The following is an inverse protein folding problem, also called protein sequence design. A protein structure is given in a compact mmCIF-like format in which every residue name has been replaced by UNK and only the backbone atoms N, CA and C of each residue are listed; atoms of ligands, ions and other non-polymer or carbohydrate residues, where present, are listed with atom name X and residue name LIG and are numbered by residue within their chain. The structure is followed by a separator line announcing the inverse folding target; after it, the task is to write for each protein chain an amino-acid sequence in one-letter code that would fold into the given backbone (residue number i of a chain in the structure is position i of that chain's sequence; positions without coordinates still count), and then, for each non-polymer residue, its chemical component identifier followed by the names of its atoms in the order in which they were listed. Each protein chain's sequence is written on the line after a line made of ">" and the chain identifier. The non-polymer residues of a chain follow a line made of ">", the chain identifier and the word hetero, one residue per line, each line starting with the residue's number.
data_IF_299029935614
#
_entry.id   IF_299029935614
#
_cell.length_a   1.000
_cell.length_b   1.000
_cell.length_c   1.000
_cell.angle_alpha   90.00
_cell.angle_beta   90.00
_cell.angle_gamma   90.00
#
_symmetry.space_group_name_H-M   'P 1'
#
loop_
_entity.id
_entity.type
_entity.pdbx_description
1 polymer ?
#
# COMPACT_ATOMS: atom_id res chain seq x y z
N UNK A 1 -17.56 0.82 13.35
CA UNK A 1 -15.79 0.63 13.34
C UNK A 1 -15.86 -1.13 13.74
N UNK A 2 -15.59 -1.97 13.09
CA UNK A 2 -14.97 -3.38 13.73
C UNK A 2 -14.29 -3.18 14.22
N UNK A 3 -13.19 -3.12 15.20
CA UNK A 3 -12.52 -2.76 15.92
C UNK A 3 -11.42 -3.49 15.54
N UNK A 4 -9.97 -3.33 15.20
CA UNK A 4 -8.53 -3.83 14.71
C UNK A 4 -8.78 -5.21 15.41
N UNK A 5 -9.21 -5.53 16.80
CA UNK A 5 -9.26 -6.65 17.85
C UNK A 5 -10.71 -7.22 17.69
N UNK A 6 -11.26 -7.35 16.79
CA UNK A 6 -12.42 -8.34 16.09
C UNK A 6 -12.05 -9.05 14.92
N UNK A 7 -11.25 -8.14 14.40
CA UNK A 7 -10.84 -8.52 13.05
C UNK A 7 -9.84 -9.58 13.42
N UNK A 8 -9.00 -9.39 14.13
CA UNK A 8 -7.79 -9.87 14.68
C UNK A 8 -8.22 -11.13 15.48
N UNK A 9 -9.56 -11.23 16.42
CA UNK A 9 -9.71 -12.13 16.95
C UNK A 9 -10.53 -12.85 15.84
N UNK A 10 -11.14 -12.92 14.79
CA UNK A 10 -11.93 -13.42 13.27
C UNK A 10 -10.61 -14.22 12.68
N UNK A 11 -9.77 -13.29 12.23
CA UNK A 11 -8.43 -14.07 11.98
C UNK A 11 -7.76 -15.18 12.65
N UNK A 12 -7.89 -14.88 14.23
CA UNK A 12 -7.16 -16.19 15.04
C UNK A 12 -7.98 -17.25 14.85
N UNK A 13 -8.88 -16.98 14.81
CA UNK A 13 -10.33 -18.47 15.11
C UNK A 13 -10.02 -19.21 13.74
N UNK A 14 -9.14 -18.29 12.82
CA UNK A 14 -9.17 -19.73 11.51
C UNK A 14 -7.78 -20.76 11.87
N UNK A 15 -7.97 -21.42 10.74
CA UNK A 15 -7.22 -22.66 11.04
C UNK A 15 -5.24 -22.19 10.29
N UNK A 16 -4.39 -22.47 10.98
CA UNK A 16 -3.22 -21.54 10.79
C UNK A 16 -2.95 -21.61 9.03
N UNK A 17 -3.85 -22.91 8.27
CA UNK A 17 -3.45 -22.49 6.47
C UNK A 17 -4.39 -21.51 6.09
N UNK A 18 -5.76 -21.64 6.46
CA UNK A 18 -6.37 -20.79 6.27
C UNK A 18 -5.86 -19.01 6.17
N UNK A 19 -5.50 -18.66 7.63
CA UNK A 19 -4.74 -17.49 7.73
C UNK A 19 -3.82 -16.95 6.58
N UNK A 20 -2.90 -17.94 6.38
CA UNK A 20 -1.43 -17.52 5.44
C UNK A 20 -2.13 -18.07 3.94
N UNK A 21 -3.31 -17.81 3.55
CA UNK A 21 -4.15 -18.42 2.18
C UNK A 21 -4.73 -17.12 2.04
N UNK A 22 -5.18 -16.61 3.15
CA UNK A 22 -5.94 -15.07 2.88
C UNK A 22 -4.82 -14.00 2.84
N UNK A 23 -3.64 -13.89 3.94
CA UNK A 23 -2.65 -12.82 3.89
C UNK A 23 -1.90 -13.02 2.54
N UNK A 24 -1.64 -14.12 1.74
CA UNK A 24 -1.17 -14.24 0.82
C UNK A 24 -1.89 -13.65 -0.73
N UNK A 25 -3.37 -14.01 -0.38
CA UNK A 25 -4.38 -13.61 -1.53
C UNK A 25 -4.06 -12.05 -1.44
N UNK A 26 -4.52 -11.90 -0.50
CA UNK A 26 -4.93 -10.36 -0.13
C UNK A 26 -3.44 -9.53 -0.29
N UNK A 27 -1.95 -9.62 0.21
CA UNK A 27 -1.12 -9.32 -0.76
C UNK A 27 -1.12 -9.24 -2.23
N UNK A 28 -1.71 -10.23 -2.55
CA UNK A 28 -1.30 -10.88 -4.06
C UNK A 28 -2.25 -9.75 -4.89
N UNK A 29 -3.43 -9.01 -4.27
CA UNK A 29 -4.56 -9.21 -5.12
C UNK A 29 -4.61 -7.30 -5.34
N UNK A 30 -3.16 -6.50 -4.53
CA UNK A 30 -3.00 -5.38 -4.40
C UNK A 30 -2.74 -4.72 -5.91
N UNK A 31 -1.56 -5.52 -6.49
CA UNK A 31 -1.33 -5.42 -7.84
C UNK A 31 -2.21 -5.76 -9.33
N UNK A 32 -3.19 -5.95 -8.53
CA UNK A 32 -3.98 -6.04 -9.62
C UNK A 32 -5.41 -4.96 -9.33
N UNK A 33 -5.61 -4.85 -8.03
CA UNK A 33 -6.55 -3.98 -7.44
C UNK A 33 -6.08 -3.08 -6.65
N UNK A 34 -5.23 -1.93 -7.31
CA UNK A 34 -4.79 -0.94 -6.06
C UNK A 34 -5.34 -0.67 -4.86
N UNK A 35 -6.77 0.06 -4.96
CA UNK A 35 -7.44 0.41 -3.66
C UNK A 35 -7.69 -0.62 -2.26
N UNK A 36 -6.75 -2.03 -2.81
CA UNK A 36 -6.82 -3.36 -1.54
C UNK A 36 -5.34 -3.17 -1.38
N UNK A 37 -5.33 -2.59 0.10
CA UNK A 37 -4.19 -2.09 0.91
C UNK A 37 -3.11 -3.59 1.44
N UNK A 38 -2.38 -4.32 0.71
CA UNK A 38 -1.63 -5.07 1.37
C UNK A 38 -1.06 -4.86 2.24
N UNK A 39 -0.34 -3.83 2.75
CA UNK A 39 0.28 -3.46 3.88
C UNK A 39 -0.46 -3.57 5.19
N UNK A 40 -2.04 -3.50 4.84
CA UNK A 40 -3.10 -4.46 6.08
C UNK A 40 -3.11 -5.54 6.16
N UNK A 41 -2.47 -6.68 5.24
CA UNK A 41 -2.42 -8.36 5.43
C UNK A 41 -1.43 -8.28 6.17
N UNK A 42 -0.22 -7.73 5.72
CA UNK A 42 1.22 -8.01 6.44
C UNK A 42 1.16 -7.95 7.59
N UNK A 43 0.48 -6.34 7.90
CA UNK A 43 0.18 -6.22 9.61
C UNK A 43 -0.32 -6.63 10.15
N UNK A 44 -1.35 -7.32 10.05
CA UNK A 44 -2.42 -7.86 9.96
C UNK A 44 -1.62 -9.60 10.62
N UNK A 45 -1.35 -10.29 9.38
CA UNK A 45 -0.08 -11.52 9.69
C UNK A 45 0.88 -11.03 10.90
N UNK A 46 1.21 -10.40 10.91
CA UNK A 46 2.98 -9.55 12.16
C UNK A 46 2.13 -9.16 13.11
N UNK A 47 1.23 -8.64 13.56
CA UNK A 47 0.53 -8.75 14.53
C UNK A 47 0.30 -10.15 15.07
N UNK A 48 -0.45 -11.06 14.61
CA UNK A 48 -0.97 -12.47 14.76
C UNK A 48 0.20 -13.63 14.88
N UNK A 49 1.28 -12.73 14.79
CA UNK A 49 3.44 -13.58 14.69
C UNK A 49 3.48 -12.99 16.40
N UNK A 50 3.01 -11.92 16.30
CA UNK A 50 3.35 -11.57 17.93
C UNK A 50 2.75 -11.57 18.85
N UNK A 51 1.52 -12.74 18.80
CA UNK A 51 0.44 -13.13 19.31
C UNK A 51 0.51 -14.65 19.36
N UNK A 52 1.61 -15.31 18.65
CA UNK A 52 1.95 -16.59 18.61
C UNK A 52 1.07 -17.30 18.09
N UNK A 53 0.03 -16.77 16.86
CA UNK A 53 -0.62 -17.46 16.40
C UNK A 53 -0.42 -17.99 14.79
N UNK A 54 1.30 -17.20 14.29
CA UNK A 54 1.53 -17.09 13.11
C UNK A 54 2.91 -17.00 13.57
N UNK A 55 3.41 -18.04 12.01
CA UNK A 55 5.16 -17.60 12.43
C UNK A 55 5.49 -16.28 11.29
N UNK A 56 6.42 -15.45 12.13
CA UNK A 56 6.83 -14.15 11.16
C UNK A 56 7.09 -14.62 10.20
N UNK A 57 8.36 -14.95 9.69
CA UNK A 57 9.01 -15.99 8.87
C UNK A 57 7.65 -16.25 7.57
N UNK A 58 6.81 -17.36 7.94
CA UNK A 58 5.99 -17.61 7.13
C UNK A 58 4.97 -16.29 6.74
N UNK A 59 4.61 -15.47 7.77
CA UNK A 59 3.86 -14.18 7.49
C UNK A 59 4.52 -13.75 6.18
N UNK A 60 5.95 -13.08 6.15
CA UNK A 60 6.49 -12.84 5.50
C UNK A 60 6.82 -13.24 3.76
N UNK A 61 7.22 -14.89 3.81
CA UNK A 61 7.48 -15.46 2.63
C UNK A 61 5.87 -15.18 1.69
N UNK A 62 4.55 -15.73 2.77
CA UNK A 62 2.99 -16.09 2.14
C UNK A 62 2.42 -14.59 1.80
N UNK A 63 3.76 -13.80 2.23
CA UNK A 63 2.90 -12.03 1.71
C UNK A 63 3.94 -11.84 0.86
N UNK A 64 4.93 -11.21 0.88
CA UNK A 64 6.12 -11.22 -0.58
C UNK A 64 6.25 -12.31 -1.18
N UNK A 65 6.34 -13.06 -1.31
CA UNK A 65 6.20 -14.39 -2.57
C UNK A 65 5.10 -14.07 -3.71
N UNK A 66 3.48 -13.60 -3.15
CA UNK A 66 2.59 -13.37 -3.85
C UNK A 66 2.35 -12.32 -4.23
N UNK A 67 2.86 -11.33 -3.87
CA UNK A 67 2.91 -10.12 -4.19
C UNK A 67 3.70 -9.71 -5.26
N UNK A 68 4.99 -10.31 -5.10
CA UNK A 68 6.06 -9.78 -6.09
C UNK A 68 5.61 -10.84 -7.46
N UNK A 69 5.02 -12.10 -7.20
CA UNK A 69 4.62 -13.02 -8.51
C UNK A 69 3.31 -12.10 -9.11
N UNK A 70 2.66 -11.76 -8.36
CA UNK A 70 1.40 -10.79 -9.13
C UNK A 70 1.92 -9.47 -9.93
N UNK A 71 2.52 -8.94 -9.32
CA UNK A 71 3.64 -7.68 -10.04
C UNK A 71 4.18 -7.99 -11.25
N UNK A 72 5.21 -9.23 -11.11
CA UNK A 72 5.72 -9.44 -11.68
C UNK A 72 5.31 -10.14 -12.65
N UNK A 73 3.90 -10.57 -12.80
CA UNK A 73 2.58 -11.32 -14.14
C UNK A 73 2.11 -9.96 -14.66
N UNK A 74 1.61 -9.01 -13.88
CA UNK A 74 1.32 -7.68 -14.15
C UNK A 74 2.22 -6.90 -15.32
N UNK A 75 3.24 -7.13 -15.04
CA UNK A 75 4.75 -6.62 -15.75
C UNK A 75 4.61 -7.11 -17.05
N UNK A 76 4.65 -8.72 -17.22
CA UNK A 76 4.40 -9.35 -18.61
C UNK A 76 3.34 -9.27 -18.95
N UNK A 77 1.80 -9.31 -18.47
CA UNK A 77 0.71 -9.11 -19.11
C UNK A 77 1.00 -7.71 -19.90
N UNK A 78 1.39 -6.71 -19.15
CA UNK A 78 1.33 -5.28 -19.51
C UNK A 78 2.33 -5.14 -20.97
N UNK A 79 3.46 -5.88 -20.68
CA UNK A 79 4.34 -5.63 -21.44
C UNK A 79 3.95 -6.92 -23.05
N UNK A 80 3.34 -8.07 -22.89
CA UNK A 80 2.35 -8.44 -23.83
C UNK A 80 1.79 -7.48 -24.39
N UNK A 81 0.94 -7.22 -23.92
CA UNK A 81 -0.29 -6.07 -24.82
C UNK A 81 -0.18 -4.69 -25.04
N UNK A 82 0.87 -4.34 -24.17
CA UNK A 82 1.70 -2.94 -24.52
C UNK A 82 0.26 -1.77 -24.57
N UNK A 83 0.07 -1.13 -25.54
CA UNK A 83 -0.73 0.43 -25.53
C UNK A 83 -2.45 -0.27 -25.28
N UNK A 84 -2.67 -1.38 -26.17
CA UNK A 84 -3.61 -2.34 -25.83
C UNK A 84 -3.94 -2.86 -24.45
N UNK A 85 -2.88 -2.92 -23.77
CA UNK A 85 -3.61 -3.22 -21.94
C UNK A 85 -4.64 -2.06 -21.77
N UNK A 86 -4.48 -0.80 -21.89
CA UNK A 86 -5.44 0.31 -21.31
C UNK A 86 -6.69 -0.30 -21.92
N UNK A 87 -6.97 -0.87 -22.57
CA UNK A 87 -8.42 -1.25 -23.54
C UNK A 87 -9.24 -2.14 -22.03
N UNK A 88 -8.21 -2.98 -21.42
CA UNK A 88 -8.63 -3.82 -20.79
C UNK A 88 -9.31 -3.19 -19.58
N UNK A 89 -10.41 -4.08 -18.85
CA UNK A 89 -11.03 -3.78 -17.15
C UNK A 89 -10.50 -3.72 -16.60
N UNK A 90 -9.56 -4.70 -16.08
CA UNK A 90 -8.50 -4.04 -15.10
C UNK A 90 -7.21 -2.91 -15.07
N UNK A 91 -7.12 -2.63 -16.44
CA UNK A 91 -6.14 -0.93 -16.61
C UNK A 91 -6.73 0.01 -16.10
N UNK A 92 -8.63 0.21 -16.09
CA UNK A 92 -9.07 1.20 -15.42
C UNK A 92 -8.79 1.68 -13.86
N UNK A 93 -8.29 0.33 -13.43
CA UNK A 93 -8.39 0.75 -11.69
C UNK A 93 -6.78 0.77 -11.53
N UNK A 94 -5.50 0.89 -12.77
CA UNK A 94 -3.97 0.63 -12.19
C UNK A 94 -3.68 1.99 -12.89
N UNK A 95 -4.06 2.25 -13.83
CA UNK A 95 -3.16 3.55 -14.65
C UNK A 95 -4.14 4.04 -16.01
N UNK A 96 -4.09 5.21 -16.25
CA UNK A 96 -4.70 6.46 -17.48
C UNK A 96 -3.77 6.27 -18.43
N UNK A 97 -3.91 6.39 -19.70
CA UNK A 97 -2.81 6.71 -20.65
C UNK A 97 -2.24 7.99 -20.25
N UNK A 98 -2.63 8.98 -19.90
CA UNK A 98 -1.96 10.30 -19.62
C UNK A 98 -1.17 10.41 -18.21
N UNK A 99 -1.36 9.24 -17.59
CA UNK A 99 -0.24 9.18 -16.29
C UNK A 99 1.22 8.14 -16.96
N UNK A 100 0.81 7.85 -17.90
CA UNK A 100 1.95 7.44 -18.64
C UNK A 100 3.21 8.15 -18.89
N UNK A 101 2.82 9.29 -19.30
CA UNK A 101 4.21 10.57 -19.75
C UNK A 101 4.78 11.31 -18.66
N UNK A 102 3.83 11.23 -17.58
CA UNK A 102 4.21 11.72 -16.06
C UNK A 102 5.07 10.36 -15.66
N UNK A 103 4.66 9.50 -15.37
CA UNK A 103 6.06 8.26 -15.05
C UNK A 103 6.92 8.03 -15.79
N UNK A 104 6.62 8.41 -17.11
CA UNK A 104 8.16 8.29 -18.56
C UNK A 104 9.05 9.45 -17.82
N UNK A 105 8.40 10.57 -17.74
CA UNK A 105 9.80 11.57 -17.40
C UNK A 105 10.41 11.34 -15.80
N UNK A 106 9.70 10.47 -15.10
CA UNK A 106 10.31 10.09 -13.91
C UNK A 106 11.35 9.08 -14.21
N UNK A 107 11.19 8.10 -15.51
CA UNK A 107 11.72 6.93 -15.29
C UNK A 107 12.85 7.30 -16.55
N UNK A 108 12.77 8.73 -16.91
CA UNK A 108 14.39 8.74 -17.71
C UNK A 108 15.25 9.65 -17.19
N UNK A 109 14.36 10.55 -15.94
CA UNK A 109 15.81 10.96 -14.78
C UNK A 109 16.08 9.72 -14.01
N UNK A 110 15.66 9.01 -12.93
CA UNK A 110 15.80 8.10 -12.11
C UNK A 110 16.17 7.11 -13.03
N UNK A 111 16.12 6.39 -14.02
CA UNK A 111 15.81 4.83 -14.46
C UNK A 111 16.01 3.41 -13.24
N UNK A 112 16.49 2.82 -13.06
CA UNK A 112 16.43 1.92 -12.17
C UNK A 112 15.94 2.16 -11.23
N UNK A 113 16.32 2.99 -10.03
CA UNK A 113 16.49 3.50 -8.80
C UNK A 113 15.17 3.92 -8.62
N UNK A 114 14.08 4.63 -9.60
CA UNK A 114 12.62 4.79 -9.71
C UNK A 114 11.90 3.58 -9.75
N UNK A 115 12.28 2.43 -10.13
CA UNK A 115 11.43 1.22 -9.55
C UNK A 115 11.92 1.07 -8.29
N UNK A 116 12.82 0.89 -7.63
CA UNK A 116 13.01 0.63 -6.60
C UNK A 116 12.20 1.32 -5.34
N UNK A 117 12.38 2.37 -5.84
CA UNK A 117 11.63 3.70 -4.24
C UNK A 117 10.65 3.25 -4.60
N UNK A 118 9.81 3.41 -6.09
CA UNK A 118 8.53 3.94 -6.19
C UNK A 118 7.34 2.40 -5.36
N UNK A 119 8.75 1.20 -5.01
CA UNK A 119 7.43 -0.16 -3.88
C UNK A 119 7.89 0.49 -2.84
N UNK A 120 8.07 1.69 -2.02
CA UNK A 120 7.75 2.46 -0.79
C UNK A 120 6.64 3.34 -1.03
N UNK A 121 6.52 3.61 -2.22
CA UNK A 121 5.02 4.45 -2.90
C UNK A 121 3.91 3.98 -2.91
N UNK A 122 2.67 3.91 -1.60
CA UNK A 122 1.88 2.64 -2.27
C UNK A 122 0.80 2.77 -3.36
N UNK A 123 0.57 4.04 -4.34
CA UNK A 123 0.03 4.21 -5.41
C UNK A 123 0.84 3.65 -6.24
N UNK A 124 2.02 4.21 -6.22
CA UNK A 124 3.16 3.97 -7.47
C UNK A 124 3.53 2.47 -7.61
N UNK A 125 3.35 1.86 -6.19
CA UNK A 125 3.85 0.21 -6.53
C UNK A 125 3.21 -0.37 -7.21
N UNK A 126 1.85 -0.59 -7.70
CA UNK A 126 1.11 -1.38 -8.25
C UNK A 126 1.20 -0.67 -10.00
N UNK A 127 1.76 0.51 -10.29
CA UNK A 127 1.81 1.40 -11.26
C UNK A 127 2.70 0.92 -12.00
N UNK A 128 4.11 0.82 -11.43
CA UNK A 128 5.35 0.60 -11.50
C UNK A 128 5.87 -0.24 -12.61
N UNK A 129 5.30 -1.70 -12.21
CA UNK A 129 5.03 -2.93 -13.09
C UNK A 129 4.34 -2.73 -14.52
N UNK A 130 3.16 -2.33 -14.41
CA UNK A 130 3.12 -1.92 -15.60
C UNK A 130 3.49 -0.86 -16.60
N UNK A 131 3.84 -0.46 -16.14
CA UNK A 131 4.46 1.15 -17.10
C UNK A 131 5.63 0.41 -17.64
N UNK A 132 6.50 -0.26 -16.93
CA UNK A 132 7.74 -0.93 -17.33
C UNK A 132 7.25 -2.13 -18.25
N UNK A 133 6.53 -2.53 -17.96
CA UNK A 133 5.86 -3.52 -18.84
C UNK A 133 5.85 -2.79 -20.29
N UNK A 134 4.61 -1.67 -20.43
CA UNK A 134 4.24 -1.01 -21.79
C UNK A 134 5.00 -0.65 -22.54
N UNK A 135 5.82 0.07 -21.99
CA UNK A 135 7.76 0.70 -22.40
C UNK A 135 8.36 -0.28 -22.86
N UNK A 136 8.43 -1.66 -22.33
CA UNK A 136 9.12 -2.65 -22.49
C UNK A 136 10.18 -2.83 -22.46
N UNK A 137 10.64 -2.17 -21.19
CA UNK A 137 12.10 -2.48 -19.81
C UNK A 137 12.28 -3.91 -20.07
N UNK A 138 13.27 -4.06 -20.15
CA UNK A 138 13.86 -5.40 -20.14
C UNK A 138 13.70 -6.12 -18.78
N UNK A 139 13.24 -7.32 -18.72
CA UNK A 139 12.66 -7.97 -17.13
C UNK A 139 14.02 -7.71 -16.10
N UNK A 140 15.15 -7.83 -16.49
CA UNK A 140 16.66 -7.64 -15.85
C UNK A 140 17.11 -6.79 -15.10
N UNK A 141 16.30 -5.64 -15.76
CA UNK A 141 15.99 -3.96 -15.16
C UNK A 141 14.73 -3.56 -13.91
N UNK A 142 13.91 -4.52 -15.05
CA UNK A 142 12.50 -4.34 -13.95
C UNK A 142 12.57 -5.69 -12.78
N UNK A 143 12.64 -6.86 -12.67
CA UNK A 143 12.05 -7.61 -11.83
C UNK A 143 13.33 -7.43 -10.50
N UNK A 144 14.65 -7.76 -10.45
CA UNK A 144 15.53 -7.26 -8.87
C UNK A 144 15.04 -6.17 -8.54
N UNK A 145 14.77 -4.95 -8.88
CA UNK A 145 14.77 -4.08 -7.42
C UNK A 145 13.25 -4.15 -7.58
N UNK A 146 12.02 -4.97 -8.20
CA UNK A 146 10.88 -5.15 -7.51
C UNK A 146 10.92 -6.19 -6.45
N UNK A 147 12.00 -7.53 -6.53
CA UNK A 147 12.25 -8.57 -5.71
C UNK A 147 12.78 -7.54 -4.45
N UNK A 148 14.00 -7.08 -4.02
CA UNK A 148 14.61 -6.69 -3.56
C UNK A 148 13.50 -5.77 -2.77
N UNK A 149 13.13 -4.82 -3.18
CA UNK A 149 12.07 -3.27 -2.39
C UNK A 149 11.72 -3.72 -2.00
N UNK A 150 10.36 -4.84 -2.45
CA UNK A 150 9.50 -5.85 -1.73
C UNK A 150 9.50 -6.39 -0.66
N UNK A 151 10.88 -7.02 -0.72
CA UNK A 151 11.57 -8.14 0.77
C UNK A 151 12.01 -7.57 1.28
N UNK A 152 12.60 -5.72 1.28
CA UNK A 152 13.13 -5.22 2.32
C UNK A 152 11.65 -4.11 3.20
N UNK A 153 10.87 -4.04 1.44
CA UNK A 153 9.38 -3.29 2.50
C UNK A 153 8.48 -4.81 3.28
N UNK A 154 8.71 -5.84 2.79
CA UNK A 154 7.61 -6.30 3.57
C UNK A 154 8.32 -6.72 5.18
N UNK A 155 9.99 -7.50 4.93
CA UNK A 155 10.36 -7.51 5.54
C UNK A 155 10.25 -6.63 6.94
N UNK A 156 10.30 -5.09 6.97
CA UNK A 156 10.50 -4.09 7.68
C UNK A 156 8.88 -3.95 8.60
N UNK A 157 7.85 -4.38 7.20
CA UNK A 157 6.01 -4.36 7.77
C UNK A 157 5.80 -5.41 9.15
N UNK A 158 6.79 -6.97 8.57
CA UNK A 158 6.49 -7.93 9.56
C UNK A 158 7.07 -7.64 10.77
N UNK A 159 8.39 -6.65 10.78
CA UNK A 159 9.46 -6.45 11.88
C UNK A 159 8.72 -5.64 12.90
N UNK A 160 8.59 -4.58 12.25
CA UNK A 160 7.55 -3.48 13.30
C UNK A 160 6.30 -4.03 13.80
N UNK A 161 5.36 -4.80 12.96
CA UNK A 161 4.24 -5.57 13.47
C UNK A 161 4.61 -6.16 14.35
N UNK A 162 5.34 -7.00 14.40
CA UNK A 162 5.95 -8.06 15.61
C UNK A 162 6.18 -7.09 16.58
N UNK A 163 7.05 -6.38 16.47
CA UNK A 163 7.58 -5.16 17.71
C UNK A 163 6.27 -4.83 18.34
N UNK A 164 5.26 -3.94 17.56
CA UNK A 164 3.95 -3.40 17.39
C UNK A 164 3.36 -4.18 18.44
N UNK A 165 2.72 -5.73 17.92
CA UNK A 165 2.23 -6.46 18.75
C UNK A 165 2.73 -6.35 19.90
N UNK A 166 4.00 -6.52 20.53
CA UNK A 166 4.55 -6.86 21.91
C UNK A 166 4.32 -6.19 22.77
N UNK A 167 3.72 -4.94 21.90
CA UNK A 167 3.60 -3.62 22.55
C UNK A 167 2.38 -2.87 22.39
N UNK A 168 1.41 -3.48 22.14
CA UNK A 168 -0.01 -3.48 21.84
C UNK A 168 -0.85 -2.23 22.54
N UNK A 169 -0.77 -2.50 23.79
CA UNK A 169 -1.66 -1.90 24.05
C UNK A 169 -0.76 0.11 24.73
N UNK A 170 0.32 -0.15 24.30
CA UNK A 170 1.11 1.41 24.72
C UNK A 170 1.14 1.87 23.24
N UNK A 171 0.89 0.98 22.11
CA UNK A 171 0.62 1.69 20.84
C UNK A 171 -0.72 2.15 20.76
N UNK A 172 -1.91 1.31 21.34
CA UNK A 172 -2.99 1.65 21.00
C UNK A 172 -3.31 2.91 21.77
N UNK A 173 -2.66 3.00 22.69
CA UNK A 173 -2.43 4.45 23.52
C UNK A 173 -2.35 5.93 23.42
N UNK A 174 -1.08 5.21 22.74
CA UNK A 174 -0.45 6.50 21.72
C UNK A 174 -1.51 6.77 20.37
N UNK A 175 -2.02 5.67 20.19
CA UNK A 175 -2.47 6.28 18.93
C UNK A 175 -4.01 6.93 18.89
N UNK A 176 -4.93 6.65 20.66
CA UNK A 176 -5.71 7.27 20.88
C UNK A 176 -5.32 8.77 20.77
N UNK A 177 -4.27 9.07 21.89
CA UNK A 177 -3.72 10.35 21.94
C UNK A 177 -3.50 11.23 20.53
N UNK A 178 -2.80 10.15 19.44
CA UNK A 178 -2.35 11.11 18.54
C UNK A 178 -3.89 11.63 17.53
N UNK A 179 -4.86 10.63 17.54
CA UNK A 179 -6.26 10.78 16.89
C UNK A 179 -6.85 11.98 18.20
N UNK A 180 -6.98 12.35 19.12
CA UNK A 180 -7.47 13.40 20.09
C UNK A 180 -6.24 14.50 19.71
N UNK A 181 -5.89 14.74 19.37
CA UNK A 181 -4.66 15.72 19.01
C UNK A 181 -4.89 16.20 17.34
N UNK A 182 -5.04 15.29 17.03
CA UNK A 182 -5.75 15.63 15.33
C UNK A 182 -6.68 16.09 15.40
N UNK A 183 -8.00 15.95 15.84
CA UNK A 183 -9.45 16.04 16.17
C UNK A 183 -9.20 17.40 16.92
N UNK A 184 -8.23 17.71 17.59
CA UNK A 184 -8.20 19.04 18.27
C UNK A 184 -7.47 20.23 17.30
N UNK A 185 -6.68 20.00 16.13
CA UNK A 185 -6.01 20.80 15.33
C UNK A 185 -7.07 20.77 14.06
N UNK A 186 -7.77 19.78 13.51
CA UNK A 186 -8.89 19.67 12.85
C UNK A 186 -9.86 20.81 12.78
N UNK A 187 -10.73 20.56 14.30
CA UNK A 187 -11.12 21.41 15.27
C UNK A 187 -10.60 23.05 14.79
N UNK A 188 -9.63 23.20 15.69
CA UNK A 188 -8.75 24.65 15.31
C UNK A 188 -8.87 24.71 13.77
N UNK A 189 -8.33 24.16 12.94
CA UNK A 189 -8.64 24.64 11.52
C UNK A 189 -9.45 24.68 11.13
N UNK A 190 -11.11 24.05 11.46
CA UNK A 190 -12.14 24.50 11.18
C UNK A 190 -12.66 26.01 11.64
N UNK A 191 -12.57 26.18 12.94
CA UNK A 191 -12.79 27.35 13.39
C UNK A 191 -11.88 28.54 12.78
N UNK A 192 -10.69 28.16 12.76
CA UNK A 192 -9.62 29.56 11.93
C UNK A 192 -10.17 29.93 10.64
N UNK A 193 -10.75 28.71 9.47
CA UNK A 193 -11.17 29.16 8.48
C UNK A 193 -12.83 29.37 8.60
N UNK A 194 -13.20 28.93 9.00
CA UNK A 194 -14.43 29.76 9.56
C UNK A 194 -14.62 31.01 9.81
N UNK A 195 -14.10 31.29 10.83
CA UNK A 195 -14.18 32.59 11.15
C UNK A 195 -13.32 33.57 10.07
N UNK A 196 -12.18 33.31 9.57
CA UNK A 196 -11.70 34.05 8.39
C UNK A 196 -12.84 34.12 6.97
N UNK A 197 -13.40 33.14 6.80
CA UNK A 197 -14.30 33.19 5.73
C UNK A 197 -15.80 34.13 6.17
N UNK A 198 -16.22 34.13 7.46
CA UNK A 198 -17.11 34.72 7.89
C UNK A 198 -16.95 35.98 7.92
N UNK A 199 -15.56 36.79 8.46
CA UNK A 199 -14.93 38.19 8.33
C UNK A 199 -14.33 38.88 6.56
N UNK A 200 -14.23 38.13 5.79
CA UNK A 200 -13.82 38.19 4.27
C UNK A 200 -15.51 38.22 3.78
N UNK A 201 -16.46 37.67 3.75
CA UNK A 201 -17.78 37.66 3.42
C UNK A 201 -18.58 39.08 4.14
N UNK A 202 -18.03 39.60 5.13
CA UNK A 202 -19.00 40.85 5.64
C UNK A 202 -18.31 42.09 5.19
N UNK A 203 -16.97 41.73 4.91
CA UNK A 203 -15.89 43.15 3.90
C UNK A 203 -16.62 43.50 2.75
N UNK A 204 -17.61 42.71 1.79
CA UNK A 204 -18.02 42.69 0.58
C UNK A 204 -19.27 44.03 0.18
N UNK A 205 -20.12 43.90 1.59
CA UNK A 205 -21.42 44.83 1.76
C UNK A 205 -21.30 45.99 1.37
N UNK A 206 -20.24 46.82 1.21
CA UNK A 206 -19.62 48.30 1.53
C UNK A 206 -19.35 48.92 0.19
N UNK A 207 -19.70 48.69 -0.80
CA UNK A 207 -19.69 49.48 -1.90
C UNK A 207 -20.37 50.33 -2.47
#
# INVERSE_FOLDING_TARGET
>A
MATIQEILRALASLPASLIYVVLGAGAAVENVAPPVPADTFVLAGALLAARGAANPWAVFLVTWLPNVASAVAMYYVARRYGRRFFKMPIARWLLREHQLERIGGFYDRWGVPAIFLSRFLPAWRAMVPVFAGVSRMQARKVVPPVVLASGLWYGLLVYLGALAGRNLGTILHLFDNINRILLVVAAVLLVVIGAWWWRTRHHSAGR
#
